data_IF_895236055788
#
_entry.id   IF_895236055788
#
_cell.length_a   1.000
_cell.length_b   1.000
_cell.length_c   1.000
_cell.angle_alpha   90.00
_cell.angle_beta   90.00
_cell.angle_gamma   90.00
#
_symmetry.space_group_name_H-M   'P 1'
#
loop_
_entity.id
_entity.type
_entity.pdbx_description
1 polymer ?
#
# COMPACT_ATOMS: atom_id res chain seq x y z
N UNK A 1 8.53 14.41 10.93
CA UNK A 1 6.83 14.28 11.47
C UNK A 1 6.73 13.26 12.03
N UNK A 2 5.54 13.38 13.60
CA UNK A 2 5.71 12.75 14.19
C UNK A 2 4.38 11.67 14.02
N UNK A 3 4.78 10.05 13.55
CA UNK A 3 3.58 9.40 13.21
C UNK A 3 1.99 9.36 14.44
N UNK A 4 2.72 9.98 15.60
CA UNK A 4 1.47 9.75 16.34
C UNK A 4 0.77 10.71 16.17
N UNK A 5 0.68 12.04 16.16
CA UNK A 5 -0.05 13.33 15.34
C UNK A 5 -0.79 13.34 14.24
N UNK A 6 -0.25 12.11 13.37
CA UNK A 6 -1.24 11.75 11.90
C UNK A 6 -2.18 10.81 12.76
N UNK A 7 -1.43 9.19 13.62
CA UNK A 7 -2.51 8.46 13.98
C UNK A 7 -3.87 9.36 14.78
N UNK A 8 -3.45 10.31 15.37
CA UNK A 8 -4.40 11.07 16.54
C UNK A 8 -5.37 11.89 15.48
N UNK A 9 -4.83 12.40 14.36
CA UNK A 9 -5.88 13.32 13.04
C UNK A 9 -6.80 12.03 12.66
N UNK A 10 -6.47 11.41 12.51
CA UNK A 10 -7.57 9.86 11.93
C UNK A 10 -8.12 9.26 13.06
N UNK A 11 -8.04 9.70 14.27
CA UNK A 11 -8.56 7.99 15.36
C UNK A 11 -8.27 6.91 15.30
N UNK A 12 -7.11 6.56 15.20
CA UNK A 12 -6.25 5.64 15.18
C UNK A 12 -5.33 5.61 16.42
N UNK A 13 -5.74 4.33 16.64
CA UNK A 13 -4.65 4.06 18.51
C UNK A 13 -3.37 3.81 18.05
N UNK A 14 -2.60 4.57 18.83
CA UNK A 14 -0.77 4.59 18.75
C UNK A 14 -0.43 2.92 18.51
N UNK A 15 -1.07 1.96 19.00
CA UNK A 15 -0.63 0.59 18.92
C UNK A 15 -1.20 -0.35 18.03
N UNK A 16 -2.08 0.36 16.78
CA UNK A 16 -2.80 0.07 15.99
C UNK A 16 -1.66 -0.73 14.83
N UNK A 17 -2.02 -2.03 14.47
CA UNK A 17 -1.50 -2.20 12.84
C UNK A 17 -2.54 -1.83 11.93
N UNK A 18 -1.49 -0.60 11.23
CA UNK A 18 -2.20 0.16 10.42
C UNK A 18 -1.74 -0.47 8.62
N UNK A 19 -2.88 -1.21 8.13
CA UNK A 19 -2.29 -1.69 6.69
C UNK A 19 -3.02 -0.66 5.36
N UNK A 20 -2.46 -0.04 4.35
CA UNK A 20 -2.66 1.01 3.87
C UNK A 20 -2.64 0.87 2.50
N UNK A 21 -3.28 1.58 1.50
CA UNK A 21 -3.74 1.71 0.35
C UNK A 21 -3.40 2.96 0.16
N UNK A 22 -3.04 3.67 -1.09
CA UNK A 22 -2.90 4.50 -1.76
C UNK A 22 -3.14 4.41 -2.99
N UNK A 23 -4.30 5.32 -3.80
CA UNK A 23 -4.73 5.03 -4.98
C UNK A 23 -6.13 5.33 -5.78
N UNK A 24 -5.72 5.82 -6.90
CA UNK A 24 -7.30 6.24 -7.16
C UNK A 24 -8.39 5.38 -7.13
N UNK A 25 -9.57 5.76 -6.89
CA UNK A 25 -10.55 4.72 -7.19
C UNK A 25 -10.55 4.34 -8.52
N UNK A 26 -10.51 3.46 -8.88
CA UNK A 26 -11.04 2.98 -10.55
C UNK A 26 -10.98 1.45 -10.58
N UNK A 27 -11.53 1.13 -11.51
CA UNK A 27 -11.84 -0.04 -12.30
C UNK A 27 -10.45 -1.38 -11.99
N UNK A 28 -9.66 -0.84 -11.70
CA UNK A 28 -8.45 -1.62 -11.83
C UNK A 28 -7.19 -1.22 -10.86
N UNK A 29 -7.38 -0.40 -9.78
CA UNK A 29 -6.49 -0.63 -8.50
C UNK A 29 -6.66 -1.51 -7.13
N UNK A 30 -7.80 -2.40 -7.34
CA UNK A 30 -8.06 -3.52 -6.47
C UNK A 30 -8.58 -3.02 -5.30
N UNK A 31 -9.18 -2.21 -4.81
CA UNK A 31 -9.85 -1.65 -3.62
C UNK A 31 -10.62 -2.86 -3.33
N UNK A 32 -11.43 -3.39 -3.88
CA UNK A 32 -12.14 -4.68 -4.06
C UNK A 32 -11.42 -5.66 -3.00
N UNK A 33 -10.57 -6.16 -3.91
CA UNK A 33 -9.07 -7.30 -3.65
C UNK A 33 -8.49 -6.92 -2.06
N UNK A 34 -8.69 -5.56 -2.41
CA UNK A 34 -8.08 -5.37 -0.51
C UNK A 34 -8.75 -5.22 0.37
N UNK A 35 -9.87 -4.95 0.05
CA UNK A 35 -11.24 -4.86 1.39
C UNK A 35 -11.31 -6.84 1.23
N UNK A 36 -11.50 -7.42 0.44
CA UNK A 36 -11.21 -8.83 0.49
C UNK A 36 -10.33 -9.68 1.38
N UNK A 37 -9.24 -9.05 0.92
CA UNK A 37 -7.92 -9.95 1.71
C UNK A 37 -7.72 -9.04 3.25
N UNK A 38 -8.04 -8.08 3.46
CA UNK A 38 -7.70 -7.71 4.97
C UNK A 38 -8.75 -8.00 6.02
N UNK A 39 -10.29 -7.92 5.18
CA UNK A 39 -11.33 -8.65 6.00
C UNK A 39 -10.85 -9.75 7.22
N UNK A 40 -10.31 -11.12 6.59
CA UNK A 40 -9.74 -12.24 8.08
C UNK A 40 -9.06 -11.59 8.75
N UNK A 41 -8.21 -10.80 8.51
CA UNK A 41 -6.67 -10.09 9.49
C UNK A 41 -7.61 -8.77 10.46
N UNK A 42 -8.03 -8.11 9.74
CA UNK A 42 -8.97 -7.01 10.76
C UNK A 42 -9.81 -7.96 11.58
N UNK A 43 -10.99 -8.83 11.37
CA UNK A 43 -11.21 -9.63 12.42
C UNK A 43 -10.68 -10.60 13.14
N UNK A 44 -9.41 -11.07 13.14
CA UNK A 44 -8.27 -11.78 14.13
C UNK A 44 -7.52 -10.31 14.91
N UNK A 45 -7.20 -9.07 14.28
CA UNK A 45 -6.67 -8.29 15.52
C UNK A 45 -7.61 -7.21 15.26
N UNK A 46 -8.48 -6.71 16.55
CA UNK A 46 -9.13 -5.98 16.85
C UNK A 46 -9.27 -4.33 16.32
N UNK A 47 -7.91 -4.39 16.93
CA UNK A 47 -7.21 -3.20 16.90
C UNK A 47 -5.90 -2.51 15.52
N UNK A 48 -6.11 -3.43 14.77
CA UNK A 48 -5.49 -3.09 13.22
C UNK A 48 -6.96 -2.39 12.49
N UNK A 49 -5.94 -1.62 11.67
CA UNK A 49 -7.04 -0.98 10.66
C UNK A 49 -6.68 -0.71 9.37
N UNK A 50 -7.62 -1.30 8.58
CA UNK A 50 -7.70 -0.55 7.42
C UNK A 50 -7.46 0.57 6.82
N UNK A 51 -6.48 1.01 5.77
CA UNK A 51 -6.80 2.60 5.60
C UNK A 51 -6.37 2.75 4.08
N UNK A 52 -7.34 3.43 3.54
CA UNK A 52 -7.65 3.84 1.91
C UNK A 52 -7.60 5.23 1.80
N UNK A 53 -6.65 5.46 0.78
CA UNK A 53 -6.37 7.01 0.74
C UNK A 53 -6.83 7.05 -1.38
N UNK A 54 -7.62 7.73 -1.35
CA UNK A 54 -7.95 8.19 -2.60
C UNK A 54 -9.67 9.00 -3.18
N UNK A 55 -9.19 9.58 -4.39
CA UNK A 55 -10.17 9.41 -5.13
C UNK A 55 -10.43 8.75 -6.54
N UNK A 56 -11.82 9.00 -6.66
CA UNK A 56 -11.83 8.84 -8.61
C UNK A 56 -11.65 9.73 -9.44
N UNK A 57 -11.61 9.53 -10.66
CA UNK A 57 -11.89 10.86 -11.55
C UNK A 57 -13.18 11.43 -11.95
N UNK A 58 -12.88 12.69 -12.07
CA UNK A 58 -13.93 13.35 -12.67
C UNK A 58 -14.91 12.77 -13.16
N UNK A 59 -16.37 12.50 -12.65
CA UNK A 59 -17.47 11.76 -13.91
C UNK A 59 -17.26 10.53 -13.47
N UNK A 60 -16.54 9.93 -12.50
CA UNK A 60 -16.58 8.74 -11.87
C UNK A 60 -17.02 8.46 -10.53
N UNK A 61 -17.49 9.44 -9.67
CA UNK A 61 -17.63 9.53 -8.52
C UNK A 61 -18.73 8.57 -7.94
N UNK A 62 -19.21 7.68 -8.54
CA UNK A 62 -19.91 6.24 -8.36
C UNK A 62 -19.06 5.65 -8.00
N UNK A 63 -18.07 5.68 -8.60
CA UNK A 63 -16.96 4.49 -7.73
C UNK A 63 -16.73 4.52 -6.28
N UNK A 64 -16.57 5.77 -5.76
CA UNK A 64 -16.18 5.93 -4.55
C UNK A 64 -17.74 5.49 -3.90
N UNK A 65 -18.49 5.57 -4.70
CA UNK A 65 -20.13 5.47 -3.35
C UNK A 65 -19.88 4.19 -3.46
N UNK A 66 -19.75 2.88 -4.60
CA UNK A 66 -19.67 1.74 -4.37
C UNK A 66 -18.65 1.18 -3.31
N UNK A 67 -17.42 1.87 -3.64
CA UNK A 67 -16.58 1.80 -2.40
C UNK A 67 -16.87 2.15 -1.01
N UNK A 68 -17.67 2.81 -0.74
CA UNK A 68 -17.93 3.47 0.74
C UNK A 68 -19.17 2.40 1.02
N UNK A 69 -19.89 1.82 0.00
CA UNK A 69 -20.87 1.01 0.47
C UNK A 69 -20.41 -0.64 0.55
N UNK A 70 -19.38 -0.80 -0.21
CA UNK A 70 -18.81 -1.81 0.29
C UNK A 70 -17.90 -2.10 1.81
N UNK A 71 -17.69 -0.97 1.83
CA UNK A 71 -17.04 -0.78 3.14
C UNK A 71 -18.13 -0.55 4.58
N UNK A 72 -18.89 -0.10 4.74
CA UNK A 72 -20.40 -0.27 5.44
C UNK A 72 -21.25 -1.80 5.15
N UNK A 73 -21.05 -2.43 4.19
CA UNK A 73 -21.48 -3.63 4.39
C UNK A 73 -20.44 -4.78 4.97
N UNK A 74 -19.33 -4.01 5.23
CA UNK A 74 -18.20 -4.97 5.56
C UNK A 74 -18.48 -5.51 6.98
N UNK A 75 -18.29 -6.86 8.00
CA UNK A 75 -18.17 -7.22 9.02
C UNK A 75 -17.42 -6.47 9.86
N UNK A 76 -16.42 -5.72 9.17
CA UNK A 76 -15.54 -5.02 9.82
C UNK A 76 -15.17 -3.56 9.83
N UNK A 77 -16.17 -3.03 9.20
CA UNK A 77 -16.25 -1.39 8.84
C UNK A 77 -15.80 -0.73 10.05
N UNK A 78 -16.39 -0.90 10.96
CA UNK A 78 -15.71 0.01 12.10
C UNK A 78 -13.87 0.26 11.91
N UNK A 79 -13.34 -0.88 11.35
CA UNK A 79 -12.06 -0.96 11.31
C UNK A 79 -10.91 -0.03 9.87
N UNK A 80 -12.27 -0.27 9.17
CA UNK A 80 -11.89 0.59 7.58
C UNK A 80 -11.90 1.85 7.66
N UNK A 81 -10.95 2.98 7.39
CA UNK A 81 -10.96 3.93 7.15
C UNK A 81 -10.82 4.28 5.43
N UNK A 82 -11.39 5.42 5.28
CA UNK A 82 -11.00 5.90 3.63
C UNK A 82 -11.38 7.32 4.12
N UNK A 83 -10.22 8.01 3.06
CA UNK A 83 -10.69 9.43 3.08
C UNK A 83 -9.89 9.92 1.63
N UNK A 84 -10.47 11.02 0.81
CA UNK A 84 -10.06 11.12 -0.53
C UNK A 84 -8.66 11.24 -0.75
N UNK A 85 -8.33 12.41 -2.04
CA UNK A 85 -7.17 12.80 -1.83
C UNK A 85 -6.71 13.52 -0.59
N UNK A 86 -5.34 12.85 -0.87
CA UNK A 86 -4.62 13.94 0.64
C UNK A 86 -2.95 14.73 0.13
N UNK A 87 -2.89 15.15 0.16
CA UNK A 87 -1.69 16.34 -0.59
C UNK A 87 -0.63 15.56 0.32
N UNK A 88 -0.30 15.43 1.42
CA UNK A 88 0.68 15.19 2.22
C UNK A 88 0.98 14.11 2.61
N UNK A 89 1.41 13.37 1.32
CA UNK A 89 1.47 11.50 1.02
C UNK A 89 2.46 11.17 1.82
N UNK A 90 3.15 11.78 2.34
CA UNK A 90 4.69 11.27 2.95
C UNK A 90 4.14 10.79 4.50
N UNK A 91 2.69 11.74 5.23
CA UNK A 91 2.26 11.87 6.51
C UNK A 91 1.63 9.99 6.48
N UNK A 92 0.77 10.20 5.30
CA UNK A 92 -0.29 8.66 5.21
C UNK A 92 0.77 7.39 5.17
N UNK A 93 1.81 7.82 4.31
CA UNK A 93 3.17 6.87 4.41
C UNK A 93 3.44 6.12 5.59
N UNK A 94 3.97 7.25 6.47
CA UNK A 94 4.19 7.21 7.90
C UNK A 94 3.39 6.29 8.43
N UNK A 95 2.04 6.76 8.58
CA UNK A 95 0.73 5.97 9.61
C UNK A 95 0.80 4.47 9.36
N UNK A 96 1.35 4.21 8.23
CA UNK A 96 1.21 2.47 7.57
C UNK A 96 2.30 1.42 8.24
N UNK A 97 1.78 0.33 8.63
CA UNK A 97 3.27 -0.78 8.89
C UNK A 97 3.34 -1.09 8.02
N UNK A 98 2.16 -1.54 6.71
CA UNK A 98 2.52 -2.66 5.60
C UNK A 98 1.59 -1.96 4.13
N UNK A 99 2.46 -1.37 3.38
CA UNK A 99 1.74 -0.89 2.19
C UNK A 99 0.80 -1.70 1.14
N UNK A 100 -0.09 -2.01 0.55
CA UNK A 100 -0.72 -2.51 -0.18
C UNK A 100 -0.70 -2.18 -1.42
N UNK A 101 -0.52 -2.74 -2.77
CA UNK A 101 -1.24 -2.42 -3.79
C UNK A 101 -1.69 -3.72 -4.88
N UNK A 102 -2.79 -4.00 -4.52
CA UNK A 102 -3.45 -5.37 -5.52
C UNK A 102 -4.06 -5.16 -6.81
N UNK A 103 -3.49 -3.51 -7.44
CA UNK A 103 -3.88 -3.54 -9.04
C UNK A 103 -4.29 -4.89 -9.92
N UNK A 104 -5.49 -5.12 -10.66
CA UNK A 104 -5.74 -5.99 -11.04
C UNK A 104 -5.34 -6.06 -12.70
N UNK A 105 -4.67 -5.29 -12.99
CA UNK A 105 -4.32 -4.93 -13.99
C UNK A 105 -2.53 -4.39 -14.41
N UNK A 106 -2.16 -4.69 -15.07
CA UNK A 106 -0.41 -4.37 -14.97
C UNK A 106 -0.56 -3.30 -15.03
N UNK A 107 0.28 -2.07 -14.12
CA UNK A 107 0.59 -1.28 -13.71
C UNK A 107 2.04 -0.57 -14.13
N UNK A 108 2.73 -0.22 -15.16
CA UNK A 108 3.84 -0.34 -15.54
C UNK A 108 4.90 0.71 -14.87
N UNK A 109 4.37 1.48 -14.02
CA UNK A 109 5.36 2.41 -12.80
C UNK A 109 4.53 2.94 -11.68
N UNK A 110 3.92 2.16 -10.80
CA UNK A 110 3.32 2.43 -9.63
C UNK A 110 3.90 3.25 -8.92
N UNK A 111 3.96 4.91 -8.94
CA UNK A 111 4.57 5.72 -8.34
C UNK A 111 4.64 5.56 -6.57
N UNK A 112 3.13 5.23 -6.22
CA UNK A 112 2.84 5.09 -4.72
C UNK A 112 3.62 3.97 -4.11
N UNK A 113 4.42 3.07 -4.91
CA UNK A 113 4.65 1.94 -4.47
C UNK A 113 6.37 2.30 -4.12
N UNK A 114 7.15 3.49 -4.90
CA UNK A 114 7.68 3.87 -4.77
C UNK A 114 7.84 4.69 -3.78
N UNK A 115 6.98 5.45 -3.35
CA UNK A 115 6.97 6.52 -2.22
C UNK A 115 6.97 5.59 -0.91
N UNK A 116 5.69 4.84 -1.13
CA UNK A 116 5.90 4.13 0.09
C UNK A 116 7.13 3.26 0.48
N UNK A 117 7.83 2.70 -0.62
CA UNK A 117 9.28 2.06 -0.48
C UNK A 117 10.26 3.27 0.62
N UNK A 118 10.23 4.84 -0.31
CA UNK A 118 10.85 5.65 0.41
C UNK A 118 10.70 5.91 2.13
N UNK A 119 9.62 5.96 2.07
CA UNK A 119 9.39 6.14 3.76
C UNK A 119 9.41 4.55 4.53
N UNK A 120 10.15 3.27 4.18
CA UNK A 120 10.49 2.44 4.91
C UNK A 120 9.40 1.75 5.06
N UNK A 121 8.43 1.35 4.24
CA UNK A 121 7.23 0.60 4.24
C UNK A 121 7.63 -0.75 3.70
N UNK A 122 7.18 -1.78 4.43
CA UNK A 122 6.88 -3.33 3.53
C UNK A 122 5.90 -2.84 2.23
N UNK A 123 6.29 -3.87 1.20
CA UNK A 123 4.90 -3.23 -0.11
C UNK A 123 4.56 -5.07 -0.02
N UNK A 124 3.30 -5.42 -0.07
CA UNK A 124 2.44 -6.46 -0.76
C UNK A 124 1.75 -6.02 -1.89
N UNK A 125 1.81 -6.95 -2.87
CA UNK A 125 1.14 -6.60 -4.31
C UNK A 125 1.42 -7.73 -5.17
N UNK A 126 0.42 -7.29 -5.96
CA UNK A 126 0.13 -8.77 -7.21
C UNK A 126 1.58 -8.59 -7.93
N UNK A 127 2.09 -9.94 -8.68
CA UNK A 127 2.87 -10.29 -9.24
C UNK A 127 2.94 -10.20 -10.83
N UNK A 128 2.36 -8.71 -10.86
CA UNK A 128 2.32 -8.19 -12.49
C UNK A 128 3.05 -6.40 -12.50
N UNK A 129 3.12 -5.84 -13.69
CA UNK A 129 3.89 -4.85 -14.10
C UNK A 129 5.08 -4.52 -13.20
N UNK A 130 5.05 -3.23 -13.00
CA UNK A 130 6.32 -2.47 -12.68
C UNK A 130 6.66 -2.70 -10.81
N UNK A 131 5.61 -3.06 -10.55
CA UNK A 131 5.67 -3.93 -9.03
C UNK A 131 6.38 -5.23 -9.20
N UNK A 132 6.74 -5.78 -9.95
CA UNK A 132 7.76 -6.46 -10.18
C UNK A 132 9.15 -6.26 -10.36
N UNK A 133 9.72 -5.18 -10.78
CA UNK A 133 10.54 -4.52 -10.56
C UNK A 133 10.90 -3.68 -9.37
N UNK A 134 10.10 -3.20 -8.37
CA UNK A 134 10.44 -2.54 -7.26
C UNK A 134 10.34 -3.45 -6.28
N UNK A 135 9.54 -4.71 -5.96
CA UNK A 135 9.43 -5.08 -5.26
C UNK A 135 10.49 -6.66 -5.43
N UNK A 136 11.41 -6.52 -4.61
CA UNK A 136 12.14 -7.84 -4.79
C UNK A 136 11.41 -9.03 -3.43
N UNK A 137 10.92 -9.83 -3.77
CA UNK A 137 10.41 -11.00 -3.46
C UNK A 137 11.03 -11.68 -2.00
N UNK A 138 10.65 -11.29 -0.63
CA UNK A 138 11.05 -12.14 0.54
C UNK A 138 12.50 -10.90 0.72
N UNK A 139 12.59 -9.55 0.50
CA UNK A 139 13.47 -8.98 0.59
C UNK A 139 12.32 -7.46 1.29
N UNK A 140 12.10 -6.91 0.36
CA UNK A 140 11.33 -5.12 0.64
C UNK A 140 9.96 -6.00 0.74
N UNK A 141 9.35 -7.05 -0.02
CA UNK A 141 7.95 -7.43 0.42
C UNK A 141 7.89 -8.62 -0.23
N UNK A 142 6.57 -8.88 -0.44
CA UNK A 142 5.68 -9.81 -0.86
C UNK A 142 4.61 -10.08 -2.06
N UNK A 143 5.04 -10.78 -2.75
CA UNK A 143 3.50 -10.97 -4.19
C UNK A 143 2.98 -11.88 -4.26
N UNK A 144 1.99 -11.72 -4.48
CA UNK A 144 0.66 -12.99 -4.57
C UNK A 144 0.30 -13.01 -6.07
N UNK A 145 -0.21 -13.66 -6.88
CA UNK A 145 -0.54 -14.21 -7.74
C UNK A 145 -1.62 -13.11 -8.00
N UNK A 146 -1.78 -12.89 -9.07
CA UNK A 146 -2.84 -11.49 -9.39
C UNK A 146 -4.18 -11.73 -9.59
N UNK A 147 -5.37 -11.08 -8.94
CA UNK A 147 -6.42 -11.41 -8.70
C UNK A 147 -6.71 -12.58 -7.89
N UNK A 148 -6.07 -13.14 -6.87
CA UNK A 148 -6.05 -14.00 -6.15
C UNK A 148 -5.97 -13.21 -4.38
N UNK A 149 -7.07 -12.33 -3.87
CA UNK A 149 -7.24 -11.85 -2.89
C UNK A 149 -7.07 -12.74 -1.48
N UNK A 150 -7.30 -14.60 -1.92
CA UNK A 150 -6.63 -14.71 -0.58
C UNK A 150 -5.22 -15.00 -0.60
N UNK A 151 -4.44 -15.02 -1.91
CA UNK A 151 -2.97 -15.27 -1.59
C UNK A 151 -2.40 -14.13 -1.36
N UNK A 152 -2.80 -12.81 -1.23
CA UNK A 152 -2.64 -11.53 -0.93
C UNK A 152 -2.66 -11.43 0.59
N UNK A 153 -4.41 -12.30 0.79
CA UNK A 153 -4.17 -12.28 2.56
C UNK A 153 -3.33 -13.11 3.21
N UNK A 154 -2.78 -13.64 2.57
CA UNK A 154 -1.56 -14.59 3.23
C UNK A 154 -0.55 -13.74 3.47
N UNK A 155 -0.05 -13.40 2.61
CA UNK A 155 1.15 -12.21 2.17
C UNK A 155 0.82 -11.06 3.03
N UNK A 156 -0.15 -10.31 3.36
CA UNK A 156 -0.52 -8.91 4.54
C UNK A 156 -0.10 -10.02 5.52
N UNK A 157 -0.73 -11.13 5.95
CA UNK A 157 -1.31 -11.63 7.51
C UNK A 157 0.31 -12.02 7.86
N UNK A 158 1.22 -12.58 7.31
CA UNK A 158 2.44 -12.82 7.19
C UNK A 158 3.49 -11.57 7.94
N UNK A 159 3.19 -10.38 7.35
CA UNK A 159 3.77 -9.25 7.48
C UNK A 159 3.13 -8.93 8.90
N UNK A 160 1.69 -8.88 9.09
CA UNK A 160 0.61 -8.54 10.19
C UNK A 160 1.06 -9.44 11.29
N UNK A 161 1.74 -9.97 11.18
CA UNK A 161 1.89 -11.51 12.64
C UNK A 161 3.49 -11.05 12.60
N UNK A 162 4.71 -10.47 12.14
CA UNK A 162 6.32 -10.65 12.47
C UNK A 162 6.74 -9.17 12.31
N UNK A 163 6.62 -8.31 13.22
CA UNK A 163 7.29 -7.03 13.27
C UNK A 163 8.69 -6.77 12.73
N UNK A 164 9.12 -8.23 13.12
CA UNK A 164 10.86 -7.91 12.85
C UNK A 164 10.78 -7.57 10.82
N UNK A 165 10.24 -9.02 10.53
CA UNK A 165 10.66 -8.61 9.27
C UNK A 165 9.95 -7.66 8.62
N UNK A 166 8.74 -7.05 8.77
CA UNK A 166 7.91 -5.47 8.47
C UNK A 166 9.26 -4.28 8.59
N UNK A 167 9.80 -4.12 9.80
CA UNK A 167 11.26 -3.66 10.31
C UNK A 167 12.29 -3.93 9.04
N UNK A 168 12.88 -5.09 8.90
CA UNK A 168 13.79 -5.54 8.09
C UNK A 168 13.38 -5.41 6.66
N UNK A 169 12.47 -5.20 6.13
CA UNK A 169 11.97 -5.10 4.57
C UNK A 169 11.70 -3.79 4.66
N UNK A 170 11.28 -2.85 5.33
CA UNK A 170 11.11 -1.44 5.33
C UNK A 170 12.64 -1.01 5.24
N UNK A 171 13.18 -1.01 6.01
CA UNK A 171 14.39 -0.86 5.89
C UNK A 171 15.32 -1.24 4.24
N UNK A 172 15.33 -2.25 3.72
CA UNK A 172 15.30 -3.05 2.74
C UNK A 172 14.56 -2.11 1.31
N UNK A 173 13.77 -1.40 1.85
CA UNK A 173 12.74 -0.56 0.72
C UNK A 173 13.23 0.31 0.99
N UNK A 174 13.81 1.30 1.42
CA UNK A 174 14.79 2.22 1.58
C UNK A 174 15.42 2.35 0.89
N UNK A 175 15.89 1.36 1.15
CA UNK A 175 17.83 0.76 0.38
C UNK A 175 17.65 0.86 -0.92
N UNK A 176 16.73 0.28 -1.56
CA UNK A 176 16.06 -0.23 -2.78
C UNK A 176 15.81 0.71 -3.62
N UNK A 177 15.08 1.24 -2.72
CA UNK A 177 14.50 3.06 -3.78
C UNK A 177 15.71 3.64 -4.14
N UNK A 178 16.45 4.10 -2.76
CA UNK A 178 17.72 5.19 -3.18
C UNK A 178 18.46 4.70 -3.87
N UNK A 179 18.95 3.00 -4.43
CA UNK A 179 19.80 2.65 -5.03
C UNK A 179 19.19 2.41 -6.56
N UNK A 180 18.29 2.25 -6.85
CA UNK A 180 17.61 1.81 -8.19
C UNK A 180 16.31 2.76 -8.39
N UNK A 181 15.78 3.86 -7.88
CA UNK A 181 14.55 4.06 -8.33
C UNK A 181 14.86 6.06 -7.64
N UNK A 182 15.72 6.53 -7.67
CA UNK A 182 15.90 7.70 -7.07
C UNK A 182 16.11 8.38 -7.78
N UNK A 183 15.84 9.57 -7.83
CA UNK A 183 16.26 10.82 -9.11
C UNK A 183 17.59 10.68 -9.70
N UNK A 184 18.43 10.37 -8.76
CA UNK A 184 19.97 10.40 -8.91
C UNK A 184 20.43 9.16 -9.97
N UNK A 185 20.09 8.24 -9.43
CA UNK A 185 19.93 6.74 -10.15
C UNK A 185 18.81 6.71 -11.76
N UNK A 186 18.18 7.29 -12.05
CA UNK A 186 17.33 7.75 -13.14
C UNK A 186 18.35 8.55 -14.17
N UNK A 187 18.89 10.07 -13.66
CA UNK A 187 19.26 10.67 -14.14
C UNK A 187 21.05 10.29 -15.08
N UNK A 188 21.49 9.11 -14.04
CA UNK A 188 22.73 8.50 -14.21
C UNK A 188 22.59 7.35 -15.03
N UNK A 189 21.86 6.58 -15.37
CA UNK A 189 21.04 5.48 -16.39
C UNK A 189 20.93 6.51 -17.78
N UNK A 190 19.78 7.41 -17.67
CA UNK A 190 19.91 7.80 -19.25
C UNK A 190 20.84 8.98 -19.35
N UNK A 191 21.98 9.24 -18.55
CA UNK A 191 23.09 9.70 -18.99
C UNK A 191 23.99 9.13 -19.77
N UNK A 192 24.24 7.71 -19.12
CA UNK A 192 24.95 6.27 -19.92
C UNK A 192 24.30 6.05 -21.22
N UNK A 193 23.33 6.40 -21.42
CA UNK A 193 22.70 5.77 -22.62
C UNK A 193 22.92 6.89 -23.80
N UNK A 194 22.93 8.24 -23.55
CA UNK A 194 23.05 9.24 -24.28
C UNK A 194 24.65 9.28 -24.55
N UNK A 195 25.63 8.84 -23.90
CA UNK A 195 27.22 8.72 -23.77
C UNK A 195 27.69 7.58 -24.99
N UNK A 196 26.26 6.34 -25.33
CA UNK A 196 26.75 5.90 -26.10
C UNK A 196 26.74 6.37 -27.68
#
# INVERSE_FOLDING_TARGET
MDASAVRDQFGIAQDALVIGMVGRVNAWKGQGDFLEAVTPILKAKPKAVAFLAGSAFEGEEWRVDELEKAISDSPVAGQIKRIDYYSKTTELYNLFDIFVLPSTNPDPLPTVVLESMACGKPVVGYRHGGVCEMVKEGKNGLLATPNQPAELSKAIQELADNTEKREQFGKASVKRQKELFSLQSYIRNFSELYKK
#
